data_IF_238216411130
#
_entry.id   IF_238216411130
#
_cell.length_a   1.000
_cell.length_b   1.000
_cell.length_c   1.000
_cell.angle_alpha   90.00
_cell.angle_beta   90.00
_cell.angle_gamma   90.00
#
_symmetry.space_group_name_H-M   'P 1'
#
loop_
_entity.id
_entity.type
_entity.pdbx_description
1 polymer ?
#
# COMPACT_ATOMS: atom_id res chain seq x y z
N UNK A 1 -22.46 0.68 20.82
CA UNK A 1 -22.12 1.76 20.09
C UNK A 1 -21.69 1.09 19.08
N UNK A 2 -21.54 0.68 18.02
CA UNK A 2 -21.14 -0.26 16.44
C UNK A 2 -20.44 1.05 16.70
N UNK A 3 -19.18 1.31 16.89
CA UNK A 3 -18.18 2.02 15.80
C UNK A 3 -18.10 1.43 14.57
N UNK A 4 -18.29 1.03 14.00
CA UNK A 4 -18.45 0.68 11.82
C UNK A 4 -18.08 1.66 11.44
N UNK A 5 -16.47 2.38 11.52
CA UNK A 5 -16.28 2.56 10.66
C UNK A 5 -15.59 1.80 9.12
N UNK A 6 -16.48 2.20 8.49
CA UNK A 6 -16.60 1.77 7.33
C UNK A 6 -15.15 1.91 6.36
N UNK A 7 -13.93 1.20 6.76
CA UNK A 7 -12.74 1.28 6.33
C UNK A 7 -12.70 0.38 5.41
N UNK A 8 -12.07 1.24 4.27
CA UNK A 8 -11.72 0.05 2.80
C UNK A 8 -10.37 -0.68 3.28
N UNK A 9 -10.78 -2.16 2.97
CA UNK A 9 -9.69 -3.14 3.45
C UNK A 9 -9.83 -3.75 4.74
N UNK A 10 -10.85 -3.49 5.45
CA UNK A 10 -11.01 -3.90 6.99
C UNK A 10 -12.20 -4.34 6.86
N UNK A 11 -13.35 -3.07 6.48
CA UNK A 11 -14.49 -3.68 6.71
C UNK A 11 -15.14 -4.29 5.65
N UNK A 12 -14.31 -3.70 4.41
CA UNK A 12 -14.86 -4.26 3.41
C UNK A 12 -13.22 -4.87 2.55
N UNK A 13 -13.32 -6.15 2.20
CA UNK A 13 -12.04 -6.44 1.81
C UNK A 13 -12.07 -6.44 0.45
N UNK A 14 -10.63 -5.91 0.08
CA UNK A 14 -10.08 -5.83 -1.53
C UNK A 14 -10.93 -6.47 -2.75
N UNK A 15 -10.76 -5.97 -3.37
CA UNK A 15 -11.39 -7.17 -4.75
C UNK A 15 -9.85 -8.15 -5.32
N UNK A 16 -10.43 -8.89 -5.50
CA UNK A 16 -9.58 -10.01 -6.46
C UNK A 16 -9.35 -9.52 -8.07
N UNK A 17 -7.93 -9.51 -7.91
CA UNK A 17 -7.90 -9.41 -9.76
C UNK A 17 -8.29 -10.22 -10.79
N UNK A 18 -8.70 -9.32 -11.33
CA UNK A 18 -9.81 -9.71 -12.52
C UNK A 18 -9.40 -8.79 -13.58
N UNK A 19 -9.17 -9.47 -15.16
CA UNK A 19 -9.40 -8.84 -16.18
C UNK A 19 -7.45 -9.17 -16.62
N UNK A 20 -7.19 -8.27 -16.05
CA UNK A 20 -6.10 -8.06 -15.75
C UNK A 20 -4.91 -8.54 -14.66
N UNK A 21 -3.86 -9.39 -15.19
CA UNK A 21 -2.83 -10.20 -14.16
C UNK A 21 -2.01 -8.58 -13.94
N UNK A 22 -2.00 -8.91 -12.37
CA UNK A 22 -0.68 -8.48 -11.59
C UNK A 22 0.78 -8.72 -12.41
N UNK A 23 1.72 -7.94 -12.46
CA UNK A 23 2.56 -7.87 -13.06
C UNK A 23 3.60 -9.20 -12.27
N UNK A 24 4.29 -10.04 -12.63
CA UNK A 24 4.34 -11.54 -12.24
C UNK A 24 5.72 -11.58 -11.55
N UNK A 25 6.85 -10.97 -11.97
CA UNK A 25 7.89 -10.42 -10.87
C UNK A 25 7.82 -9.94 -9.74
N UNK A 26 6.38 -8.69 -9.86
CA UNK A 26 6.38 -7.89 -8.96
C UNK A 26 5.94 -9.09 -7.47
N UNK A 27 4.48 -9.49 -8.10
CA UNK A 27 4.05 -10.56 -7.29
C UNK A 27 5.23 -10.99 -6.60
N UNK A 28 6.08 -11.82 -7.28
CA UNK A 28 6.82 -12.89 -6.67
C UNK A 28 7.44 -12.53 -5.55
N UNK A 29 8.07 -11.11 -6.14
CA UNK A 29 8.98 -10.44 -5.09
C UNK A 29 8.08 -10.16 -3.94
N UNK A 30 7.31 -9.67 -3.70
CA UNK A 30 6.10 -9.45 -2.85
C UNK A 30 5.74 -10.24 -2.00
N UNK A 31 5.53 -11.75 -2.63
CA UNK A 31 5.60 -13.15 -2.11
C UNK A 31 6.85 -13.58 -1.12
N UNK A 32 7.56 -13.17 -1.08
CA UNK A 32 9.26 -13.75 -1.10
C UNK A 32 9.84 -12.96 -0.02
N UNK A 33 8.97 -11.50 -0.02
CA UNK A 33 9.86 -10.87 0.99
C UNK A 33 9.13 -11.26 2.20
N UNK A 34 10.23 -11.33 3.41
CA UNK A 34 10.41 -11.28 4.63
C UNK A 34 10.85 -9.80 5.60
N UNK A 35 9.78 -9.37 5.87
CA UNK A 35 10.28 -8.11 6.63
C UNK A 35 10.72 -8.19 8.10
N UNK A 36 11.68 -7.75 8.21
CA UNK A 36 12.08 -7.77 9.94
C UNK A 36 11.49 -6.37 10.71
N UNK A 37 11.50 -6.49 11.91
CA UNK A 37 11.16 -5.36 12.57
C UNK A 37 12.22 -4.60 12.29
N UNK A 38 11.79 -2.97 11.42
CA UNK A 38 12.58 -1.84 10.86
C UNK A 38 12.83 -2.27 9.63
N UNK A 39 12.47 -3.02 8.55
CA UNK A 39 12.38 -2.77 7.22
C UNK A 39 11.27 -1.33 6.75
N UNK A 40 11.98 -0.96 6.12
CA UNK A 40 10.88 0.71 5.96
C UNK A 40 10.52 0.34 4.58
N UNK A 41 9.27 1.18 4.57
CA UNK A 41 8.09 0.70 3.24
C UNK A 41 9.00 1.02 1.93
N UNK A 42 9.98 2.60 2.16
CA UNK A 42 11.20 2.46 0.78
C UNK A 42 11.68 0.98 0.17
N UNK A 43 12.20 0.16 1.04
CA UNK A 43 13.03 -0.47 0.85
C UNK A 43 12.24 -1.73 0.21
N UNK A 44 10.76 -2.05 0.98
CA UNK A 44 9.85 -3.02 0.03
C UNK A 44 9.51 -2.18 -1.60
N UNK A 45 9.41 -1.42 -1.50
CA UNK A 45 8.85 -0.58 -2.77
C UNK A 45 10.26 -0.90 -3.85
N UNK A 46 11.63 -0.18 -3.27
CA UNK A 46 12.57 -0.38 -4.14
C UNK A 46 13.02 -1.83 -4.52
N UNK A 47 12.60 -2.73 -3.43
CA UNK A 47 13.62 -4.47 -3.36
C UNK A 47 12.23 -5.03 -5.02
N UNK A 48 11.20 -4.42 -4.70
CA UNK A 48 10.09 -4.86 -5.81
C UNK A 48 10.39 -4.29 -7.69
N UNK A 49 10.87 -3.41 -7.26
CA UNK A 49 10.98 -2.18 -8.47
C UNK A 49 12.17 -2.88 -9.45
N UNK A 50 13.26 -2.80 -8.48
CA UNK A 50 14.68 -4.05 -9.25
C UNK A 50 14.49 -5.18 -9.55
N UNK A 51 13.13 -5.80 -8.56
CA UNK A 51 12.97 -7.66 -9.21
C UNK A 51 12.03 -7.37 -10.46
N UNK A 52 11.19 -6.57 -10.70
CA UNK A 52 10.96 -6.30 -12.24
C UNK A 52 11.87 -5.66 -13.03
N UNK A 53 12.77 -5.26 -13.16
CA UNK A 53 14.02 -4.86 -13.74
C UNK A 53 13.51 -3.29 -14.08
N UNK A 54 13.16 -2.70 -13.02
CA UNK A 54 12.95 -1.20 -13.32
C UNK A 54 11.39 -0.89 -13.80
N UNK A 55 11.01 -1.66 -14.13
CA UNK A 55 9.34 -1.74 -14.69
C UNK A 55 8.45 -1.21 -13.86
N UNK A 56 7.56 -0.31 -14.02
CA UNK A 56 6.61 0.41 -13.13
C UNK A 56 7.19 1.10 -12.46
N UNK A 57 7.06 1.90 -11.68
CA UNK A 57 7.45 2.92 -10.06
C UNK A 57 6.58 3.06 -8.88
N UNK A 58 7.75 3.79 -8.27
CA UNK A 58 6.76 4.12 -7.01
C UNK A 58 6.01 4.88 -6.73
N UNK A 59 4.90 5.34 -5.96
CA UNK A 59 4.10 5.49 -5.51
C UNK A 59 4.30 6.79 -3.97
N UNK A 60 4.59 7.76 -3.37
CA UNK A 60 4.40 8.07 -2.38
C UNK A 60 3.25 9.10 -1.90
N UNK A 61 3.12 8.52 -0.82
CA UNK A 61 2.14 9.22 0.34
C UNK A 61 3.06 10.50 1.04
N UNK A 62 2.61 11.69 0.95
CA UNK A 62 3.07 12.69 1.95
C UNK A 62 1.83 13.20 2.45
N UNK A 63 2.24 13.51 4.08
CA UNK A 63 1.26 14.03 5.26
C UNK A 63 1.30 15.52 5.04
N UNK A 64 0.27 16.47 5.26
CA UNK A 64 -0.18 17.95 5.00
C UNK A 64 1.53 18.31 5.99
N UNK A 65 2.49 19.15 5.83
CA UNK A 65 3.01 19.52 6.65
C UNK A 65 3.13 19.54 8.18
N UNK A 66 3.60 19.09 9.57
CA UNK A 66 3.24 18.86 10.58
C UNK A 66 2.23 17.99 10.94
N UNK A 67 1.85 17.09 9.81
CA UNK A 67 0.68 16.09 10.19
C UNK A 67 1.81 14.71 10.09
N UNK A 68 1.19 13.40 10.36
CA UNK A 68 1.77 12.26 10.16
C UNK A 68 0.73 11.16 9.38
N UNK A 69 0.81 10.62 8.70
CA UNK A 69 0.08 9.30 7.91
C UNK A 69 -0.90 8.67 8.88
N UNK A 70 -2.05 8.31 8.25
CA UNK A 70 -2.83 6.97 9.52
C UNK A 70 -2.52 5.85 8.56
N UNK A 71 -1.98 4.99 8.82
CA UNK A 71 -2.52 3.27 6.89
C UNK A 71 -2.49 2.24 8.30
N UNK A 72 -3.24 1.35 7.78
CA UNK A 72 -3.53 0.06 7.44
C UNK A 72 -2.43 -1.01 7.10
N UNK A 73 -2.09 -1.59 8.12
CA UNK A 73 -0.65 -2.65 8.23
C UNK A 73 -1.91 -3.68 8.94
N UNK A 74 -2.47 -4.74 7.61
CA UNK A 74 -2.94 -5.75 8.07
C UNK A 74 -4.66 -5.17 8.74
N UNK A 75 -4.90 -6.19 9.99
CA UNK A 75 -6.11 -5.24 10.67
C UNK A 75 -5.83 -4.25 11.34
N UNK A 76 -4.88 -3.87 11.62
CA UNK A 76 -4.24 -2.79 12.59
C UNK A 76 -3.87 -1.28 11.92
N UNK A 77 -5.13 -0.68 12.13
CA UNK A 77 -4.78 1.02 12.75
C UNK A 77 -3.66 1.40 12.79
N UNK A 78 -2.81 2.08 12.35
CA UNK A 78 -1.48 2.55 12.86
C UNK A 78 -1.27 4.29 12.48
N UNK A 79 -2.43 4.84 13.46
CA UNK A 79 -2.62 6.54 13.90
C UNK A 79 -1.66 7.38 14.21
N UNK A 80 -1.14 8.31 12.83
CA UNK A 80 -0.61 9.28 13.18
C UNK A 80 1.09 9.12 13.50
N UNK A 81 1.37 7.93 12.62
CA UNK A 81 2.55 7.25 12.80
C UNK A 81 3.29 7.75 11.83
N UNK A 82 3.80 7.01 10.74
CA UNK A 82 4.47 7.71 9.22
C UNK A 82 4.53 9.17 8.92
N UNK A 83 5.41 9.32 8.89
CA UNK A 83 6.06 10.66 7.65
C UNK A 83 5.71 10.48 6.43
N UNK A 84 5.89 9.47 6.03
CA UNK A 84 5.43 9.41 4.47
C UNK A 84 5.24 7.65 4.24
N UNK A 85 4.42 7.52 3.29
CA UNK A 85 4.71 5.65 2.90
C UNK A 85 5.35 5.71 1.50
N UNK A 86 5.61 4.59 0.93
CA UNK A 86 6.02 4.40 -0.80
C UNK A 86 5.36 2.71 -0.66
N UNK A 87 5.33 2.69 -1.91
CA UNK A 87 4.21 1.69 -2.37
C UNK A 87 4.76 1.68 -3.65
N UNK A 88 5.50 0.54 -4.40
CA UNK A 88 5.38 -0.24 -5.97
C UNK A 88 4.36 -0.18 -6.10
N UNK A 89 4.21 0.33 -7.41
CA UNK A 89 3.24 -0.35 -9.06
C UNK A 89 3.43 -0.54 -9.91
N UNK A 90 2.67 -1.55 -10.68
CA UNK A 90 2.95 -1.52 -11.70
C UNK A 90 1.65 -0.55 -13.22
N UNK A 91 1.03 0.13 -12.67
CA UNK A 91 0.17 0.76 -13.02
C UNK A 91 -1.42 0.59 -12.78
N UNK A 92 -1.61 -0.93 -12.72
CA UNK A 92 -3.01 -1.10 -12.42
C UNK A 92 -3.10 -1.65 -11.17
N UNK A 93 -2.14 -2.24 -10.02
CA UNK A 93 -2.55 -2.76 -9.11
C UNK A 93 -0.86 -2.36 -7.89
N UNK A 94 -1.24 -2.03 -6.80
CA UNK A 94 -0.38 -1.76 -5.49
C UNK A 94 0.52 -2.97 -4.82
N UNK A 95 1.60 -3.03 -4.46
CA UNK A 95 2.37 -4.30 -3.86
C UNK A 95 2.39 -3.75 -2.69
N UNK A 96 1.35 -3.70 -1.53
CA UNK A 96 1.76 -3.53 0.05
C UNK A 96 1.68 -4.51 0.93
N UNK A 97 2.80 -5.14 0.83
CA UNK A 97 2.46 -6.44 1.37
C UNK A 97 2.25 -6.34 3.00
N UNK A 98 2.60 -4.80 3.77
CA UNK A 98 1.78 -4.94 4.77
C UNK A 98 0.48 -4.91 5.24
N UNK A 99 -0.20 -3.96 3.90
CA UNK A 99 -1.36 -4.06 3.97
C UNK A 99 -1.92 -5.06 3.53
N UNK A 100 -1.37 -5.46 2.12
CA UNK A 100 -2.69 -7.09 2.08
C UNK A 100 -1.40 -8.16 1.13
N UNK A 101 -0.93 -9.77 1.59
CA UNK A 101 -0.90 -10.23 0.81
C UNK A 101 -0.82 -10.53 -0.69
N UNK A 102 -1.87 -9.99 -0.82
CA UNK A 102 -2.02 -10.24 -2.40
C UNK A 102 -1.77 -8.57 -3.02
N UNK A 103 -1.99 -8.80 -4.39
CA UNK A 103 -1.81 -7.20 -4.72
C UNK A 103 -3.00 -6.49 -5.24
N UNK A 104 -3.37 -5.14 -4.79
CA UNK A 104 -5.06 -4.26 -4.69
C UNK A 104 -4.99 -3.77 -5.48
N UNK A 105 -6.08 -3.29 -6.32
CA UNK A 105 -6.51 -2.08 -7.00
C UNK A 105 -5.61 -0.95 -6.96
N UNK A 106 -4.78 -0.26 -7.70
CA UNK A 106 -4.61 1.18 -7.56
C UNK A 106 -5.54 2.33 -6.97
N UNK A 107 -6.93 2.36 -7.67
CA UNK A 107 -7.99 2.70 -7.50
C UNK A 107 -8.12 2.18 -5.85
N UNK A 108 -8.83 1.18 -5.30
CA UNK A 108 -8.96 1.13 -3.95
C UNK A 108 -8.63 1.04 -3.64
N UNK A 109 -6.50 0.54 -3.56
CA UNK A 109 -5.67 1.38 -2.15
C UNK A 109 -5.90 2.71 -2.36
N UNK A 110 -5.75 3.54 -3.39
CA UNK A 110 -6.04 5.21 -3.37
C UNK A 110 -6.98 5.55 -2.63
N UNK A 111 -8.29 5.23 -2.59
CA UNK A 111 -9.58 5.14 -2.17
C UNK A 111 -9.19 5.11 -0.35
N UNK A 112 -8.93 4.18 -0.35
CA UNK A 112 -7.90 3.82 1.59
C UNK A 112 -7.30 4.98 1.62
N UNK A 113 -6.07 5.38 1.08
CA UNK A 113 -5.26 5.76 1.70
C UNK A 113 -5.94 7.37 1.32
N UNK A 114 -6.99 7.79 0.21
CA UNK A 114 -7.36 9.35 0.78
C UNK A 114 -8.66 9.10 1.89
N UNK A 115 -9.28 8.32 2.33
CA UNK A 115 -10.42 8.06 3.17
C UNK A 115 -9.59 8.22 5.14
N UNK A 116 -8.76 7.41 5.16
CA UNK A 116 -7.55 7.68 6.22
C UNK A 116 -6.52 9.08 6.05
N UNK A 117 -6.47 9.21 5.42
CA UNK A 117 -5.68 10.40 5.06
C UNK A 117 -5.90 11.64 4.17
N UNK A 118 -6.96 12.23 4.03
CA UNK A 118 -7.95 12.72 3.11
C UNK A 118 -7.07 14.06 2.27
N UNK A 119 -5.90 14.88 2.86
CA UNK A 119 -4.90 15.78 2.66
C UNK A 119 -3.66 15.55 1.96
N UNK A 120 -3.53 14.16 2.10
CA UNK A 120 -2.59 13.67 2.30
C UNK A 120 -1.74 13.36 0.26
N UNK A 121 -1.02 13.75 -0.35
CA UNK A 121 -0.51 13.79 -1.51
C UNK A 121 -0.56 12.63 -1.76
N UNK A 122 -0.57 12.04 -3.08
CA UNK A 122 0.44 10.78 -3.86
C UNK A 122 0.75 11.16 -4.80
N UNK A 123 2.02 11.23 -5.14
CA UNK A 123 3.05 11.31 -6.22
C UNK A 123 3.77 10.05 -6.80
#
# INVERSE_FOLDING_TARGET
>A
MSNDRDIPGLDKPFSLPQGISPEPEATKAMNQMSFGLGTDCSEIAENILIATGGKGKILRVEPVEGYRLTLLEGDKLEENLFIYHEVYTDGYYIFDPRLNPYPIFLEEWETLIKFLNPQAKIT
#
